data_IF_495993812726
#
_entry.id   IF_495993812726
#
_cell.length_a   1.000
_cell.length_b   1.000
_cell.length_c   1.000
_cell.angle_alpha   90.00
_cell.angle_beta   90.00
_cell.angle_gamma   90.00
#
_symmetry.space_group_name_H-M   'P 1'
#
loop_
_entity.id
_entity.type
_entity.pdbx_description
1 polymer ?
#
# COMPACT_ATOMS: atom_id res chain seq x y z
N UNK A 1 5.95 -19.19 -72.35
CA UNK A 1 5.03 -17.79 -72.58
C UNK A 1 3.94 -18.36 -70.96
N UNK A 2 3.69 -17.84 -70.04
CA UNK A 2 2.52 -18.10 -69.40
C UNK A 2 3.06 -16.26 -68.39
N UNK A 3 2.00 -15.95 -68.25
CA UNK A 3 1.88 -14.47 -67.54
C UNK A 3 1.02 -14.48 -66.17
N UNK A 4 0.80 -13.82 -65.48
CA UNK A 4 -0.33 -12.88 -64.66
C UNK A 4 -1.06 -13.87 -63.80
N UNK A 5 -1.82 -13.57 -62.60
CA UNK A 5 -1.45 -12.34 -61.54
C UNK A 5 -1.72 -12.87 -60.33
N UNK A 6 -0.87 -12.45 -59.43
CA UNK A 6 -1.24 -12.75 -57.85
C UNK A 6 -1.62 -11.18 -57.07
N UNK A 7 -3.17 -10.98 -57.18
CA UNK A 7 -4.02 -10.56 -56.20
C UNK A 7 -3.93 -10.07 -54.63
N UNK A 8 -2.67 -9.32 -54.32
CA UNK A 8 -2.89 -8.93 -52.97
C UNK A 8 -4.03 -8.36 -52.69
N UNK A 9 -4.75 -8.68 -51.70
CA UNK A 9 -6.05 -7.96 -51.07
C UNK A 9 -5.29 -7.22 -49.60
N UNK A 10 -5.66 -6.09 -49.87
CA UNK A 10 -5.37 -5.08 -48.58
C UNK A 10 -6.09 -5.23 -48.03
N UNK A 11 -6.20 -5.77 -46.94
CA UNK A 11 -7.39 -5.42 -45.91
C UNK A 11 -7.23 -5.03 -45.01
N UNK A 12 -7.81 -3.16 -45.43
CA UNK A 12 -7.88 -2.59 -44.35
C UNK A 12 -8.55 -3.01 -42.70
N UNK A 13 -7.71 -2.73 -41.84
CA UNK A 13 -8.04 -3.55 -40.62
C UNK A 13 -7.99 -1.28 -39.78
N UNK A 14 -9.81 -1.22 -40.25
CA UNK A 14 -10.31 -0.05 -39.38
C UNK A 14 -10.57 -0.38 -38.01
N UNK A 15 -9.54 0.49 -37.19
CA UNK A 15 -9.34 0.45 -36.11
C UNK A 15 -10.85 1.17 -34.80
N UNK A 16 -11.59 0.65 -34.45
CA UNK A 16 -12.71 1.07 -33.76
C UNK A 16 -11.80 1.80 -32.09
N UNK A 17 -11.54 2.43 -32.54
CA UNK A 17 -10.97 3.45 -31.31
C UNK A 17 -12.42 4.25 -30.57
N UNK A 18 -12.81 2.73 -29.98
CA UNK A 18 -13.91 3.40 -28.33
C UNK A 18 -13.60 4.12 -28.00
N UNK A 19 -14.05 5.62 -27.92
CA UNK A 19 -14.32 6.28 -26.42
C UNK A 19 -14.74 5.82 -25.82
N UNK A 20 -14.32 4.89 -24.43
CA UNK A 20 -14.73 4.45 -23.54
C UNK A 20 -14.58 5.24 -22.52
N UNK A 21 -15.69 6.79 -22.29
CA UNK A 21 -15.45 7.09 -20.99
C UNK A 21 -15.22 6.40 -19.69
N UNK A 22 -14.11 5.79 -18.80
CA UNK A 22 -13.66 5.07 -18.00
C UNK A 22 -14.26 6.40 -16.80
N UNK A 23 -15.52 5.67 -16.22
CA UNK A 23 -16.36 6.53 -14.53
C UNK A 23 -15.78 5.52 -13.68
N UNK A 24 -14.78 6.30 -12.66
CA UNK A 24 -14.03 5.86 -11.65
C UNK A 24 -15.49 5.85 -10.16
N UNK A 25 -15.98 4.37 -9.69
CA UNK A 25 -16.24 4.66 -8.26
C UNK A 25 -15.42 4.64 -7.76
N UNK A 26 -15.45 5.10 -6.41
CA UNK A 26 -14.95 5.07 -5.39
C UNK A 26 -15.94 5.35 -3.94
N UNK A 27 -16.04 4.53 -2.76
CA UNK A 27 -16.71 4.83 -1.98
C UNK A 27 -15.90 5.53 -0.87
N UNK A 28 -16.74 6.14 0.10
CA UNK A 28 -15.96 7.36 0.83
C UNK A 28 -15.07 6.74 1.70
N UNK A 29 -13.57 7.21 1.74
CA UNK A 29 -12.83 6.91 2.13
C UNK A 29 -12.04 5.61 2.05
N UNK A 30 -12.18 5.62 0.68
CA UNK A 30 -11.05 4.76 -0.18
C UNK A 30 -9.50 5.24 -0.27
N UNK A 31 -9.02 4.70 0.46
CA UNK A 31 -7.59 4.33 0.56
C UNK A 31 -7.56 6.51 1.28
N UNK A 32 -8.03 6.53 2.37
CA UNK A 32 -7.78 7.93 2.75
C UNK A 32 -6.70 7.78 4.00
N UNK A 33 -6.17 9.18 3.74
CA UNK A 33 -5.32 9.91 4.79
C UNK A 33 -5.59 10.57 5.51
N UNK A 34 -6.39 10.37 6.44
CA UNK A 34 -7.40 11.20 7.49
C UNK A 34 -6.46 11.87 8.24
N UNK A 35 -5.55 11.26 8.45
CA UNK A 35 -4.21 12.21 9.71
C UNK A 35 -2.68 12.12 9.05
N UNK A 36 -2.86 12.30 7.52
CA UNK A 36 -1.10 12.35 7.19
C UNK A 36 0.10 12.35 7.74
N UNK A 37 0.97 12.03 7.97
CA UNK A 37 1.97 12.34 8.34
C UNK A 37 2.95 12.94 7.84
N UNK A 38 3.87 14.23 8.66
CA UNK A 38 5.07 14.76 7.94
C UNK A 38 6.28 14.07 7.81
N UNK A 39 7.13 14.21 7.05
CA UNK A 39 8.28 13.67 7.12
C UNK A 39 9.20 13.64 8.56
N UNK A 40 9.41 12.79 9.21
CA UNK A 40 9.39 12.31 10.46
C UNK A 40 10.55 11.08 10.87
N UNK A 41 11.17 10.87 11.51
CA UNK A 41 11.47 9.72 12.26
C UNK A 41 10.45 8.38 12.76
N UNK A 42 10.67 7.30 12.50
CA UNK A 42 9.66 6.32 12.95
C UNK A 42 9.41 6.20 14.21
N UNK A 43 10.25 6.88 15.09
CA UNK A 43 9.68 6.97 16.38
C UNK A 43 8.49 7.69 16.98
N UNK A 44 8.11 8.77 15.86
CA UNK A 44 7.54 10.13 16.08
C UNK A 44 5.98 9.87 15.29
N UNK A 45 5.91 8.73 14.58
CA UNK A 45 4.71 7.91 14.19
C UNK A 45 4.11 7.83 15.22
N UNK A 46 2.44 7.96 15.11
CA UNK A 46 1.40 8.00 15.45
C UNK A 46 0.74 6.24 15.50
N UNK A 47 -0.17 5.99 16.65
CA UNK A 47 -0.34 4.46 16.33
C UNK A 47 -1.82 4.88 15.81
N UNK A 48 -2.73 6.21 15.69
CA UNK A 48 -3.63 6.05 15.18
C UNK A 48 -3.85 7.12 13.77
N UNK A 49 -1.82 6.51 13.35
CA UNK A 49 -1.88 7.03 12.03
C UNK A 49 -1.92 5.72 11.49
N UNK A 50 -2.63 5.68 10.02
CA UNK A 50 -3.54 4.72 9.28
C UNK A 50 -1.97 4.34 8.05
N UNK A 51 -2.00 3.54 7.26
CA UNK A 51 -1.00 3.02 6.04
C UNK A 51 -1.02 4.18 5.29
N UNK A 52 -2.39 4.69 5.01
CA UNK A 52 -2.10 6.00 3.86
C UNK A 52 -1.65 7.33 4.72
N UNK A 53 -2.35 7.54 5.60
CA UNK A 53 -1.28 8.79 6.69
C UNK A 53 0.39 8.11 6.35
N UNK A 54 1.00 7.32 6.84
CA UNK A 54 2.26 7.15 6.90
C UNK A 54 2.76 6.99 5.25
N UNK A 55 2.31 6.96 4.15
CA UNK A 55 2.75 6.80 3.12
C UNK A 55 2.59 8.12 2.43
N UNK A 56 1.54 9.27 3.35
CA UNK A 56 1.62 10.66 2.76
C UNK A 56 3.07 11.06 3.55
N UNK A 57 3.27 10.71 4.49
CA UNK A 57 4.78 11.51 5.55
C UNK A 57 5.69 10.66 4.71
N UNK A 58 5.61 9.02 3.90
CA UNK A 58 6.87 9.20 3.26
C UNK A 58 6.94 9.99 2.09
N UNK A 59 6.15 10.24 1.10
CA UNK A 59 6.06 10.76 0.21
C UNK A 59 6.83 12.31 0.34
N UNK A 60 6.56 12.89 1.50
CA UNK A 60 7.26 13.73 2.10
C UNK A 60 8.71 13.89 2.50
N UNK A 61 9.13 12.93 3.16
CA UNK A 61 10.62 12.51 3.07
C UNK A 61 11.04 12.03 1.37
N UNK A 62 10.57 11.33 0.54
CA UNK A 62 10.86 11.51 -0.83
C UNK A 62 11.29 12.62 -1.54
N UNK A 63 10.33 13.47 -1.26
CA UNK A 63 10.44 14.56 -1.92
C UNK A 63 11.29 15.50 -1.42
N UNK A 64 12.14 15.32 -0.16
CA UNK A 64 13.23 16.00 0.92
C UNK A 64 14.16 15.09 0.42
N UNK A 65 14.18 14.38 -0.30
CA UNK A 65 15.84 13.27 -0.62
C UNK A 65 15.93 12.81 0.97
N UNK A 66 14.99 12.76 1.99
CA UNK A 66 15.58 11.72 2.94
C UNK A 66 14.89 9.89 3.04
N UNK A 67 15.91 9.61 2.18
CA UNK A 67 15.66 8.09 1.73
C UNK A 67 15.69 7.23 2.90
N UNK A 68 16.15 7.61 3.99
CA UNK A 68 16.11 6.63 4.99
C UNK A 68 14.73 6.80 6.00
N UNK A 69 14.65 7.77 6.40
CA UNK A 69 13.07 7.43 6.99
C UNK A 69 12.11 7.69 5.72
N UNK A 70 12.14 7.72 4.62
CA UNK A 70 10.98 6.99 3.90
C UNK A 70 11.20 5.71 4.14
N UNK A 71 12.56 4.95 3.82
CA UNK A 71 12.29 3.39 4.16
C UNK A 71 12.04 2.66 5.28
N UNK A 72 12.22 3.47 6.79
CA UNK A 72 11.55 3.13 7.50
C UNK A 72 10.11 3.40 7.51
N UNK A 73 9.54 4.48 7.43
CA UNK A 73 8.33 4.81 6.67
C UNK A 73 7.37 3.76 6.41
N UNK A 74 7.93 3.42 5.05
CA UNK A 74 7.80 2.48 4.34
C UNK A 74 7.29 0.64 5.36
N UNK A 75 8.66 0.62 5.89
CA UNK A 75 8.38 -0.59 6.85
C UNK A 75 6.94 -0.76 7.72
N UNK A 76 6.95 0.74 8.61
CA UNK A 76 5.72 1.17 9.59
C UNK A 76 4.50 0.70 8.61
N UNK A 77 4.73 1.59 7.57
CA UNK A 77 2.77 1.30 6.64
C UNK A 77 2.90 0.30 5.68
N UNK A 78 3.80 -0.61 5.74
CA UNK A 78 3.71 -2.15 5.22
C UNK A 78 3.32 -3.01 6.42
N UNK A 79 3.67 -2.74 7.74
CA UNK A 79 3.43 -3.83 8.70
C UNK A 79 2.12 -3.34 9.05
N UNK A 80 1.76 -1.65 9.44
CA UNK A 80 0.44 -1.72 9.84
C UNK A 80 -0.93 -2.32 8.76
N UNK A 81 -0.49 -2.18 7.54
CA UNK A 81 -0.87 -2.73 6.27
C UNK A 81 -1.03 -4.16 6.52
N UNK A 82 -0.22 -5.10 6.54
CA UNK A 82 -0.33 -6.20 6.76
C UNK A 82 -0.97 -7.10 7.76
N UNK A 83 -0.97 -6.17 9.37
CA UNK A 83 -2.05 -6.01 10.69
C UNK A 83 -3.24 -5.87 9.93
N UNK A 84 -3.51 -4.85 9.19
CA UNK A 84 -5.18 -4.55 8.83
C UNK A 84 -5.88 -5.68 7.94
N UNK A 85 -4.72 -6.03 6.79
CA UNK A 85 -5.45 -7.35 6.02
C UNK A 85 -5.61 -8.71 7.20
N UNK A 86 -5.05 -8.72 8.30
CA UNK A 86 -5.74 -9.80 9.60
C UNK A 86 -6.94 -9.78 9.93
N UNK A 87 -7.15 -8.51 10.36
CA UNK A 87 -8.40 -7.64 11.27
C UNK A 87 -9.80 -7.74 10.45
N UNK A 88 -9.38 -6.81 8.33
CA UNK A 88 -10.40 -6.90 8.10
C UNK A 88 -10.93 -8.01 7.24
N UNK A 89 -12.56 -7.90 7.62
CA UNK A 89 -13.00 -9.37 7.60
C UNK A 89 -13.33 -9.56 5.89
N UNK A 90 -13.26 -8.20 4.80
CA UNK A 90 -13.21 -8.59 3.32
C UNK A 90 -12.00 -8.58 2.90
N UNK A 91 -12.07 -10.11 2.08
CA UNK A 91 -10.50 -10.41 1.56
C UNK A 91 -10.27 -9.39 0.28
N UNK A 92 -11.34 -9.01 -0.32
CA UNK A 92 -11.23 -7.90 -1.39
C UNK A 92 -10.22 -6.37 -1.17
N UNK A 93 -10.75 -6.33 -0.08
CA UNK A 93 -9.87 -4.94 0.40
C UNK A 93 -8.72 -4.90 0.99
N UNK A 94 -8.57 -6.15 1.06
CA UNK A 94 -6.86 -6.69 1.46
C UNK A 94 -5.84 -5.57 0.60
N UNK A 95 -6.37 -5.32 -1.10
CA UNK A 95 -5.78 -5.20 -2.09
C UNK A 95 -5.16 -3.83 -1.56
N UNK A 96 -6.18 -2.85 -1.01
CA UNK A 96 -5.67 -1.70 -0.50
C UNK A 96 -4.30 -1.20 0.01
N UNK A 97 -3.72 -1.89 0.41
CA UNK A 97 -2.15 -1.81 1.10
C UNK A 97 -1.21 -1.97 -0.11
N UNK A 98 -1.14 -2.99 -1.04
CA UNK A 98 -0.97 -2.99 -2.01
C UNK A 98 -1.30 -2.06 -3.24
N UNK A 99 -2.27 -0.98 -3.42
CA UNK A 99 -2.40 -0.44 -4.17
C UNK A 99 -1.83 1.21 -3.62
N UNK A 100 -2.16 1.34 -2.17
CA UNK A 100 -1.53 2.48 -1.85
C UNK A 100 0.45 2.59 -1.76
N UNK A 101 0.81 1.32 -1.68
CA UNK A 101 2.11 1.24 -2.26
C UNK A 101 2.53 1.61 -3.87
N UNK A 102 1.69 1.40 -4.47
CA UNK A 102 1.78 1.57 -6.13
C UNK A 102 1.54 2.93 -6.09
N UNK A 103 0.40 3.37 -5.87
CA UNK A 103 0.12 4.64 -5.72
C UNK A 103 1.13 5.76 -5.18
N UNK A 104 1.59 5.30 -4.02
CA UNK A 104 2.94 6.71 -3.67
C UNK A 104 4.17 6.48 -4.65
N UNK A 105 4.41 4.81 -5.16
CA UNK A 105 5.74 4.96 -5.78
C UNK A 105 5.68 5.71 -7.24
N UNK A 106 4.13 5.47 -7.95
CA UNK A 106 4.45 5.59 -9.30
C UNK A 106 4.12 6.98 -9.91
N UNK A 107 5.25 7.96 -9.38
CA UNK A 107 5.97 9.10 -9.84
C UNK A 107 7.10 8.86 -9.48
N UNK A 108 7.99 8.14 -8.84
CA UNK A 108 9.92 8.85 -8.18
C UNK A 108 10.13 7.82 -9.77
N UNK A 109 11.59 8.97 -9.85
CA UNK A 109 12.27 8.42 -11.12
C UNK A 109 12.86 7.54 -10.61
N UNK A 110 13.39 6.81 -11.98
CA UNK A 110 14.59 5.32 -11.40
C UNK A 110 15.25 5.68 -10.33
N UNK A 111 15.83 7.20 -10.19
CA UNK A 111 17.10 7.09 -9.29
C UNK A 111 16.28 7.22 -7.75
N UNK A 112 15.49 8.40 -7.88
CA UNK A 112 14.87 7.87 -6.06
C UNK A 112 14.19 6.80 -6.04
N UNK A 113 13.76 5.93 -7.34
CA UNK A 113 13.50 4.69 -6.70
C UNK A 113 14.31 3.52 -6.14
N UNK A 114 15.73 3.73 -6.94
CA UNK A 114 16.78 3.04 -6.56
C UNK A 114 17.59 3.36 -4.97
N UNK A 115 17.69 4.46 -4.92
CA UNK A 115 18.29 5.17 -3.82
C UNK A 115 16.96 4.57 -2.50
N UNK A 116 15.69 4.78 -2.77
CA UNK A 116 14.43 3.98 -1.28
C UNK A 116 14.73 2.74 -1.79
N UNK A 117 15.10 1.76 -2.84
CA UNK A 117 15.32 0.76 -2.35
C UNK A 117 16.89 0.12 -1.55
N UNK A 118 17.46 1.26 -1.88
CA UNK A 118 18.66 0.60 -0.89
C UNK A 118 18.19 0.98 0.57
N UNK A 119 18.08 1.80 0.80
CA UNK A 119 17.71 1.86 2.17
C UNK A 119 16.52 0.76 2.84
N UNK A 120 15.72 0.57 2.07
CA UNK A 120 14.72 -0.56 1.85
C UNK A 120 15.82 -1.95 2.61
N UNK A 121 16.44 -2.45 1.28
CA UNK A 121 17.48 -3.83 1.47
C UNK A 121 18.52 -3.51 3.07
N UNK A 122 18.63 -2.18 2.94
CA UNK A 122 19.98 -2.08 4.31
C UNK A 122 18.82 -2.38 5.45
N UNK A 123 17.93 -1.83 5.58
CA UNK A 123 16.83 -2.04 6.81
C UNK A 123 16.82 -3.74 7.00
N UNK A 124 16.60 -5.00 6.16
CA UNK A 124 16.75 -5.73 6.03
C UNK A 124 18.27 -6.56 6.53
N UNK A 125 19.45 -5.80 6.64
CA UNK A 125 20.54 -6.07 6.80
C UNK A 125 20.75 -5.60 8.41
N UNK A 126 20.00 -4.46 8.78
CA UNK A 126 20.00 -4.19 10.05
C UNK A 126 18.53 -3.24 10.50
N UNK A 127 17.89 -4.43 11.31
CA UNK A 127 16.35 -4.17 11.10
C UNK A 127 16.32 -3.57 12.65
N UNK A 128 17.26 -3.29 13.64
CA UNK A 128 16.67 -3.45 15.19
C UNK A 128 16.52 -2.23 15.85
N UNK A 129 16.92 -0.83 14.93
CA UNK A 129 15.94 0.16 15.43
C UNK A 129 14.60 0.16 14.68
N UNK A 130 14.31 -0.30 13.55
CA UNK A 130 12.54 -0.51 13.04
C UNK A 130 11.71 -1.69 13.82
N UNK A 131 12.38 -2.84 14.07
CA UNK A 131 12.08 -3.63 14.97
C UNK A 131 11.47 -3.13 16.35
N UNK A 132 12.92 -2.27 17.33
CA UNK A 132 12.27 -1.86 18.35
C UNK A 132 11.39 -0.73 18.14
N UNK A 133 11.05 0.35 17.21
CA UNK A 133 10.33 1.14 17.52
C UNK A 133 9.06 0.44 16.97
N UNK A 134 9.02 -0.32 16.16
CA UNK A 134 7.35 -0.92 15.67
C UNK A 134 6.91 -1.90 17.25
N UNK A 135 8.08 -2.33 18.12
CA UNK A 135 7.85 -2.83 19.15
C UNK A 135 7.19 -1.85 20.51
N UNK A 136 7.74 -1.06 20.56
CA UNK A 136 7.79 -0.14 21.45
C UNK A 136 6.52 0.84 20.85
N UNK A 137 5.66 0.87 20.08
CA UNK A 137 4.88 1.48 19.85
C UNK A 137 3.76 0.94 19.91
N UNK A 138 3.85 -0.55 20.20
CA UNK A 138 2.49 -1.24 19.95
C UNK A 138 1.65 -1.27 19.05
N UNK A 139 -0.01 -1.75 19.60
CA UNK A 139 -1.00 -1.84 18.22
C UNK A 139 -1.45 -0.76 17.61
N UNK A 140 -1.69 -0.92 16.10
CA UNK A 140 -2.40 0.23 15.85
C UNK A 140 -3.96 0.53 16.52
N UNK A 141 -4.30 1.85 16.70
CA UNK A 141 -5.00 2.56 17.43
C UNK A 141 -6.46 2.92 16.85
N UNK A 142 -5.92 2.94 15.29
CA UNK A 142 -7.42 3.51 14.14
C UNK A 142 -8.10 2.08 13.93
N UNK A 143 -9.37 2.73 13.22
CA UNK A 143 -10.43 1.88 12.67
C UNK A 143 -9.91 1.89 11.19
N UNK A 144 -9.42 0.70 10.38
CA UNK A 144 -9.15 0.79 9.01
C UNK A 144 -9.75 1.02 8.24
N UNK A 145 -10.75 2.01 7.90
CA UNK A 145 -11.91 2.46 7.19
C UNK A 145 -11.26 2.57 5.98
N UNK A 146 -9.72 3.27 5.61
CA UNK A 146 -8.85 3.21 4.41
C UNK A 146 -9.20 2.08 3.18
N UNK A 147 -8.73 0.53 4.52
CA UNK A 147 -8.94 -0.74 3.40
C UNK A 147 -10.31 -1.07 3.51
N UNK A 148 -11.25 -1.25 4.43
CA UNK A 148 -12.79 -1.66 4.55
C UNK A 148 -13.14 -0.94 2.82
N UNK A 149 -12.98 0.11 3.15
CA UNK A 149 -13.82 0.85 1.96
C UNK A 149 -13.36 0.83 0.52
N UNK A 150 -12.01 0.11 0.37
CA UNK A 150 -11.53 -0.25 -0.59
C UNK A 150 -11.84 -1.65 -1.09
N UNK A 151 -12.75 -2.19 -0.24
CA UNK A 151 -13.68 -3.38 -0.36
C UNK A 151 -14.55 -3.75 -1.41
N UNK A 152 -14.84 -4.73 -2.13
CA UNK A 152 -16.21 -4.52 -2.72
C UNK A 152 -17.45 -4.74 -1.91
N UNK A 153 -17.01 -4.87 -0.93
CA UNK A 153 -18.63 -4.76 0.44
C UNK A 153 -18.78 -3.36 0.62
N UNK A 154 -18.05 -2.30 0.00
CA UNK A 154 -18.53 -0.96 0.57
C UNK A 154 -19.40 -0.78 -0.64
N UNK A 155 -19.73 -1.32 -1.76
CA UNK A 155 -20.31 -1.25 -2.38
C UNK A 155 -22.24 -2.01 -2.68
N UNK A 156 -21.93 -2.72 -2.02
CA UNK A 156 -22.51 -4.13 -2.13
C UNK A 156 -24.10 -3.73 -0.85
N UNK A 157 -23.82 -2.57 0.15
CA UNK A 157 -25.01 -2.65 1.41
C UNK A 157 -25.26 -4.00 2.16
N UNK A 158 -23.66 -4.91 2.30
CA UNK A 158 -23.73 -5.67 3.08
C UNK A 158 -22.46 -4.91 4.24
N UNK A 159 -22.66 -3.49 4.90
CA UNK A 159 -22.22 -3.03 5.83
C UNK A 159 -22.83 -3.61 7.39
N UNK A 160 -23.63 -4.42 7.44
CA UNK A 160 -23.94 -4.94 8.63
C UNK A 160 -23.22 -5.08 10.00
N UNK A 161 -22.08 -5.01 9.74
CA UNK A 161 -20.93 -5.13 10.63
C UNK A 161 -19.54 -4.16 11.02
N UNK A 162 -18.83 -3.69 11.56
CA UNK A 162 -17.81 -2.67 11.66
C UNK A 162 -16.95 -3.03 10.73
N UNK A 163 -16.73 -4.26 9.45
CA UNK A 163 -15.68 -4.94 8.46
C UNK A 163 -14.48 -5.55 9.17
N UNK A 164 -14.60 -5.56 10.34
CA UNK A 164 -13.70 -6.55 11.16
C UNK A 164 -13.98 -7.74 11.26
N UNK A 165 -12.85 -9.02 11.85
CA UNK A 165 -13.18 -10.48 12.38
C UNK A 165 -13.48 -10.40 13.56
N UNK A 166 -14.27 -11.16 14.00
CA UNK A 166 -14.64 -11.26 15.38
C UNK A 166 -13.75 -12.21 16.11
N UNK A 167 -13.85 -11.39 17.21
CA UNK A 167 -12.92 -12.40 18.57
C UNK A 167 -11.40 -12.28 18.07
N UNK A 168 -10.64 -11.27 17.15
CA UNK A 168 -9.81 -11.07 16.26
C UNK A 168 -8.36 -11.28 17.52
N UNK A 169 -7.59 -12.05 17.63
CA UNK A 169 -5.97 -12.28 18.08
C UNK A 169 -5.31 -10.64 17.74
N UNK A 170 -5.26 -9.52 17.98
CA UNK A 170 -4.68 -8.56 17.79
C UNK A 170 -3.10 -8.52 18.16
N UNK A 171 -2.77 -9.56 19.05
CA UNK A 171 -1.74 -9.05 19.63
C UNK A 171 -0.38 -10.47 18.68
N UNK A 172 -1.34 -11.41 18.86
CA UNK A 172 -0.64 -12.72 17.93
C UNK A 172 -0.47 -11.99 16.05
N UNK A 173 -1.36 -11.38 15.89
CA UNK A 173 -1.58 -10.68 14.46
C UNK A 173 -0.96 -9.95 14.34
N UNK A 174 -0.66 -8.61 15.25
CA UNK A 174 0.66 -7.55 15.25
C UNK A 174 2.25 -8.05 15.17
N UNK A 175 2.49 -9.15 16.00
CA UNK A 175 3.65 -9.75 16.12
C UNK A 175 4.04 -10.50 14.93
N UNK A 176 3.47 -10.99 14.03
CA UNK A 176 3.21 -11.96 12.60
C UNK A 176 3.35 -10.90 11.89
N UNK A 177 2.73 -9.24 11.48
CA UNK A 177 2.95 -8.56 10.64
C UNK A 177 4.58 -8.23 10.98
N UNK A 178 4.99 -7.86 11.74
CA UNK A 178 6.07 -7.43 12.23
C UNK A 178 7.68 -8.61 11.85
N UNK A 179 7.23 -9.31 11.91
CA UNK A 179 7.76 -10.74 11.68
C UNK A 179 7.94 -10.88 10.10
N UNK A 180 6.88 -10.77 9.58
CA UNK A 180 6.79 -10.49 7.96
C UNK A 180 7.69 -9.79 7.48
N UNK A 181 7.16 -8.40 7.91
CA UNK A 181 7.36 -6.99 6.89
C UNK A 181 9.37 -6.61 7.41
N UNK A 182 9.37 -7.19 8.68
CA UNK A 182 11.00 -6.73 8.64
C UNK A 182 11.69 -7.80 8.90
N UNK A 183 11.56 -8.79 9.58
CA UNK A 183 12.01 -9.82 9.64
C UNK A 183 13.16 -9.55 11.46
N UNK A 184 12.70 -9.18 12.64
CA UNK A 184 13.31 -9.23 13.34
C UNK A 184 13.38 -10.14 13.93
N UNK A 185 14.97 -9.87 14.55
CA UNK A 185 14.84 -11.59 15.25
C UNK A 185 14.39 -11.27 16.49
N UNK A 186 13.75 -12.98 16.67
CA UNK A 186 13.44 -13.06 18.23
C UNK A 186 14.56 -12.89 18.99
N UNK A 187 14.88 -11.81 19.99
CA UNK A 187 15.55 -11.79 21.38
C UNK A 187 14.99 -13.07 22.03
#
# INVERSE_FOLDING_TARGET
>A
MNKIFTILASIAITSCANNTNVTNFQSNGNLEASKPASCVDINELQANQNPADIFAGMKTCLNSENYSDAAKMYYAAMTYGIYDTKRVSDKTSHQGIIVLRMNTLSGLSEQQFSLLQSEINAILESNEQVCKALSERGLPTYHPKYMIQHGIGAFTDNQANNGLVENFDSQSAWSEAIDKTVKCKQS
#
